data_IF_145985895924
#
_entry.id   IF_145985895924
#
_cell.length_a   1.000
_cell.length_b   1.000
_cell.length_c   1.000
_cell.angle_alpha   90.00
_cell.angle_beta   90.00
_cell.angle_gamma   90.00
#
_symmetry.space_group_name_H-M   'P 1'
#
loop_
_entity.id
_entity.type
_entity.pdbx_description
1 polymer ?
#
# COMPACT_ATOMS: atom_id res chain seq x y z
N UNK A 1 -24.69 -24.45 -7.33
CA UNK A 1 -26.23 -23.74 -7.14
C UNK A 1 -25.83 -23.49 -5.17
N UNK A 2 -26.05 -22.95 -4.53
CA UNK A 2 -26.02 -22.69 -3.62
C UNK A 2 -27.37 -23.41 -2.70
N UNK A 3 -26.83 -23.41 -0.92
CA UNK A 3 -27.70 -24.28 -0.14
C UNK A 3 -27.90 -23.33 -0.03
N UNK A 4 -29.19 -23.34 0.89
CA UNK A 4 -29.98 -22.17 1.85
C UNK A 4 -29.15 -22.35 3.49
N UNK A 5 -28.34 -21.40 3.90
CA UNK A 5 -28.04 -21.43 5.06
C UNK A 5 -28.94 -22.23 6.42
N UNK A 6 -30.06 -21.93 5.57
CA UNK A 6 -31.38 -22.52 6.87
C UNK A 6 -31.22 -24.07 6.09
N UNK A 7 -31.12 -24.46 5.74
CA UNK A 7 -31.32 -26.06 5.02
C UNK A 7 -32.34 -26.27 4.21
N UNK A 8 -33.31 -25.35 4.24
CA UNK A 8 -34.68 -25.10 3.58
C UNK A 8 -34.39 -25.21 1.97
N UNK A 9 -33.66 -25.98 1.15
CA UNK A 9 -33.26 -26.17 -0.41
C UNK A 9 -32.57 -25.24 -0.67
N UNK A 10 -32.28 -25.44 -2.27
CA UNK A 10 -31.60 -24.04 -2.71
C UNK A 10 -31.95 -22.98 -3.07
N UNK A 11 -31.04 -21.74 -2.60
CA UNK A 11 -30.90 -20.26 -3.55
C UNK A 11 -31.08 -20.20 -4.53
N UNK A 12 -31.97 -19.38 -5.14
CA UNK A 12 -32.55 -18.53 -6.40
C UNK A 12 -31.17 -17.14 -5.87
N UNK A 13 -30.66 -16.79 -7.45
CA UNK A 13 -29.90 -16.14 -7.72
C UNK A 13 -31.18 -14.64 -8.03
N UNK A 14 -30.65 -13.49 -7.54
CA UNK A 14 -31.46 -12.39 -8.45
C UNK A 14 -30.39 -11.19 -8.60
N UNK A 15 -30.53 -10.40 -9.83
CA UNK A 15 -30.24 -9.37 -10.34
C UNK A 15 -30.79 -7.89 -10.25
N UNK A 16 -30.17 -6.66 -9.22
CA UNK A 16 -30.84 -5.22 -9.34
C UNK A 16 -29.88 -4.41 -9.68
N UNK A 17 -30.13 -3.37 -9.98
CA UNK A 17 -28.87 -2.05 -10.00
C UNK A 17 -29.07 -1.70 -8.48
N UNK A 18 -27.53 -1.70 -8.10
CA UNK A 18 -27.32 -1.24 -6.64
C UNK A 18 -27.28 0.37 -6.20
N UNK A 19 -27.66 0.81 -5.42
CA UNK A 19 -27.53 2.22 -5.00
C UNK A 19 -25.98 3.55 -5.72
N UNK A 20 -25.01 2.13 -6.18
CA UNK A 20 -24.20 2.79 -7.35
C UNK A 20 -24.15 2.86 -8.77
N UNK A 21 -25.23 2.68 -9.10
CA UNK A 21 -25.52 2.19 -10.51
C UNK A 21 -25.39 1.00 -11.03
N UNK A 22 -24.24 -0.14 -10.28
CA UNK A 22 -23.53 -0.87 -10.99
C UNK A 22 -24.43 -2.10 -10.22
N UNK A 23 -24.49 -3.39 -11.17
CA UNK A 23 -25.13 -4.47 -11.10
C UNK A 23 -25.26 -5.25 -9.62
N UNK A 24 -25.96 -5.83 -9.08
CA UNK A 24 -25.73 -6.30 -7.95
C UNK A 24 -26.48 -7.80 -7.66
N UNK A 25 -25.44 -8.76 -7.70
CA UNK A 25 -26.36 -9.77 -7.37
C UNK A 25 -26.77 -10.00 -5.86
N UNK A 26 -27.97 -11.17 -5.78
CA UNK A 26 -28.30 -11.71 -4.40
C UNK A 26 -29.06 -12.96 -4.65
N UNK A 27 -29.02 -13.30 -3.59
CA UNK A 27 -29.34 -14.76 -3.12
C UNK A 27 -30.77 -14.39 -2.33
N UNK A 28 -31.73 -15.71 -2.94
CA UNK A 28 -32.87 -15.62 -1.75
C UNK A 28 -33.49 -17.36 -2.06
N UNK A 29 -33.45 -17.70 -0.38
CA UNK A 29 -34.38 -18.85 -0.62
C UNK A 29 -36.12 -19.10 -0.75
N UNK A 30 -36.39 -19.33 -1.47
CA UNK A 30 -37.83 -19.70 -2.17
C UNK A 30 -38.25 -19.86 -0.51
N UNK A 31 -38.01 -20.82 0.09
CA UNK A 31 -39.01 -21.44 1.37
C UNK A 31 -39.07 -20.55 2.62
N UNK A 32 -37.50 -20.53 3.18
CA UNK A 32 -37.15 -19.77 3.92
C UNK A 32 -37.29 -18.08 4.32
N UNK A 33 -37.16 -17.82 2.82
CA UNK A 33 -37.49 -16.24 2.24
C UNK A 33 -35.96 -15.67 2.89
N UNK A 34 -34.81 -16.35 3.94
CA UNK A 34 -34.16 -15.31 3.84
C UNK A 34 -32.93 -15.29 2.71
N UNK A 35 -32.30 -14.35 2.84
CA UNK A 35 -31.19 -13.87 1.78
C UNK A 35 -29.76 -14.11 1.93
N UNK A 36 -28.96 -14.36 0.86
CA UNK A 36 -27.39 -14.65 1.35
C UNK A 36 -27.16 -13.59 0.53
N UNK A 37 -25.69 -12.71 0.77
CA UNK A 37 -25.22 -11.76 0.34
C UNK A 37 -24.26 -11.64 0.51
N UNK A 38 -23.21 -11.51 -0.61
CA UNK A 38 -21.96 -12.01 -0.66
C UNK A 38 -21.28 -10.88 -0.72
N UNK A 39 -20.17 -10.47 0.14
CA UNK A 39 -19.35 -9.55 0.85
C UNK A 39 -20.47 -8.56 1.69
N UNK A 40 -19.59 -7.36 0.52
CA UNK A 40 -20.85 -5.89 1.05
C UNK A 40 -22.17 -5.55 0.32
N UNK A 41 -22.62 -6.78 -0.07
CA UNK A 41 -23.84 -6.46 -1.07
C UNK A 41 -24.88 -5.79 -0.49
N UNK A 42 -25.21 -6.15 0.46
CA UNK A 42 -26.25 -5.64 1.52
C UNK A 42 -26.37 -4.05 1.87
N UNK A 43 -25.13 -3.54 1.21
CA UNK A 43 -24.98 -1.77 1.88
C UNK A 43 -25.79 -0.98 0.60
N UNK A 44 -25.57 -2.01 -0.70
CA UNK A 44 -25.58 -1.70 -1.77
C UNK A 44 -26.64 -1.35 -1.96
N UNK A 45 -27.75 -2.44 -1.79
CA UNK A 45 -29.05 -2.89 -2.16
C UNK A 45 -29.98 -2.44 -1.67
N UNK A 46 -31.06 -1.56 -2.22
CA UNK A 46 -31.90 -0.70 -2.04
C UNK A 46 -33.33 -1.19 -1.54
N UNK A 47 -34.20 -0.36 -0.67
CA UNK A 47 -35.40 -0.96 0.13
C UNK A 47 -36.46 -1.05 -0.74
N UNK A 48 -36.44 -1.06 -1.94
CA UNK A 48 -37.61 -1.43 -2.48
C UNK A 48 -37.94 -3.10 -3.25
N UNK A 49 -36.04 -3.28 -3.25
CA UNK A 49 -36.28 -4.62 -4.06
C UNK A 49 -36.29 -5.33 -2.67
N UNK A 50 -36.55 -5.19 -1.54
CA UNK A 50 -36.48 -6.87 -0.27
C UNK A 50 -37.61 -7.27 -0.18
N UNK A 51 -38.93 -6.41 0.16
CA UNK A 51 -40.08 -6.98 0.23
C UNK A 51 -41.17 -6.53 0.00
N UNK A 52 -41.11 -5.86 -1.65
CA UNK A 52 -42.39 -5.47 -1.79
C UNK A 52 -43.04 -6.59 -3.05
N UNK A 53 -42.71 -7.75 -2.83
CA UNK A 53 -43.10 -9.19 -3.33
C UNK A 53 -44.63 -9.81 -2.45
N UNK A 54 -44.23 -10.05 -1.14
CA UNK A 54 -44.95 -10.93 -0.20
C UNK A 54 -45.18 -10.39 1.25
N UNK A 55 -46.53 -10.39 1.65
CA UNK A 55 -46.31 -10.28 3.47
C UNK A 55 -45.84 -11.58 4.52
N UNK A 56 -44.87 -10.86 5.75
CA UNK A 56 -43.80 -11.93 5.89
C UNK A 56 -45.03 -12.74 6.75
N UNK A 57 -46.43 -13.02 6.83
CA UNK A 57 -47.28 -13.64 7.20
C UNK A 57 -47.62 -14.91 6.72
N UNK A 58 -47.05 -14.92 5.53
CA UNK A 58 -46.86 -16.64 5.29
C UNK A 58 -46.45 -17.95 6.25
N UNK A 59 -46.81 -19.34 6.44
CA UNK A 59 -46.58 -19.89 7.71
C UNK A 59 -45.00 -20.74 7.37
N UNK A 60 -44.60 -20.34 6.03
CA UNK A 60 -43.11 -21.06 6.11
C UNK A 60 -42.31 -19.99 6.02
N UNK A 61 -42.33 -18.90 6.25
CA UNK A 61 -41.67 -17.87 6.87
C UNK A 61 -40.87 -18.41 8.26
N UNK A 62 -39.43 -18.61 8.12
CA UNK A 62 -38.83 -18.86 9.47
C UNK A 62 -38.02 -17.14 9.36
N UNK A 63 -38.33 -17.26 10.88
CA UNK A 63 -37.34 -16.05 11.69
C UNK A 63 -36.55 -16.21 12.36
N UNK A 64 -35.53 -15.30 12.68
CA UNK A 64 -34.05 -15.40 13.21
C UNK A 64 -34.40 -16.39 14.19
N UNK A 65 -35.66 -16.20 15.27
CA UNK A 65 -36.05 -16.89 16.22
C UNK A 65 -36.18 -18.15 15.60
N UNK A 66 -36.62 -18.55 14.79
CA UNK A 66 -37.38 -20.06 14.27
C UNK A 66 -35.78 -21.36 14.26
N UNK A 67 -34.81 -20.48 14.04
CA UNK A 67 -33.27 -21.32 13.49
C UNK A 67 -32.96 -22.40 14.91
N UNK A 68 -33.17 -22.97 14.54
CA UNK A 68 -32.68 -24.27 15.68
C UNK A 68 -31.51 -24.94 15.62
N UNK A 69 -30.91 -24.69 14.54
CA UNK A 69 -29.12 -25.26 14.07
C UNK A 69 -28.43 -24.34 13.83
N UNK A 70 -27.32 -24.67 13.56
CA UNK A 70 -26.34 -23.61 13.21
C UNK A 70 -26.47 -23.29 11.92
N UNK A 71 -26.32 -22.44 11.13
CA UNK A 71 -26.64 -21.87 9.51
C UNK A 71 -25.19 -22.33 9.04
N UNK A 72 -24.96 -22.63 7.89
CA UNK A 72 -23.92 -23.14 7.25
C UNK A 72 -23.88 -21.96 5.97
N UNK A 73 -22.37 -21.58 6.11
CA UNK A 73 -22.06 -20.79 4.76
C UNK A 73 -22.31 -21.97 3.48
N UNK A 74 -23.08 -21.37 2.31
CA UNK A 74 -23.23 -22.09 1.19
C UNK A 74 -22.30 -22.07 0.39
N UNK A 75 -21.10 -20.91 0.51
CA UNK A 75 -19.45 -21.02 -0.43
C UNK A 75 -19.50 -22.16 0.46
N UNK A 76 -18.30 -21.84 1.53
CA UNK A 76 -17.12 -22.81 2.26
C UNK A 76 -17.73 -24.02 3.40
N UNK A 77 -19.17 -23.50 3.82
CA UNK A 77 -19.92 -24.90 4.71
C UNK A 77 -19.40 -24.42 5.85
N UNK A 78 -18.84 -23.58 6.93
CA UNK A 78 -18.25 -23.29 8.09
C UNK A 78 -19.46 -22.71 8.25
N UNK A 79 -19.55 -23.01 10.16
CA UNK A 79 -20.75 -23.01 10.52
C UNK A 79 -20.82 -20.59 10.22
N UNK A 80 -22.07 -20.24 10.21
CA UNK A 80 -22.07 -19.11 10.15
C UNK A 80 -22.60 -18.23 12.06
N UNK A 81 -21.43 -17.58 11.84
CA UNK A 81 -22.04 -16.33 13.22
C UNK A 81 -23.01 -15.62 13.24
N UNK A 82 -24.08 -15.76 14.22
CA UNK A 82 -24.73 -14.05 15.01
C UNK A 82 -23.78 -13.31 15.11
N UNK A 83 -23.72 -11.82 13.83
CA UNK A 83 -23.23 -11.10 14.05
C UNK A 83 -23.70 -9.19 14.89
N UNK A 84 -23.21 -8.89 15.72
CA UNK A 84 -23.63 -7.68 16.28
C UNK A 84 -22.34 -6.79 16.01
N UNK A 85 -22.53 -5.39 16.08
CA UNK A 85 -21.80 -4.18 15.91
C UNK A 85 -22.29 -2.87 15.45
N UNK A 86 -21.84 -2.20 15.75
CA UNK A 86 -22.45 -0.58 15.75
C UNK A 86 -22.66 -0.19 14.71
N UNK A 87 -22.55 -0.82 13.66
CA UNK A 87 -22.90 -0.97 12.25
C UNK A 87 -24.27 -2.01 11.92
N UNK A 88 -25.05 -2.14 13.27
CA UNK A 88 -25.62 -3.96 12.99
C UNK A 88 -26.87 -3.24 14.04
N UNK A 89 -28.14 -2.93 13.47
CA UNK A 89 -29.00 -1.97 14.95
C UNK A 89 -29.41 -3.59 15.67
N UNK A 90 -29.08 -3.22 17.45
CA UNK A 90 -29.38 -4.23 18.16
C UNK A 90 -30.54 -5.29 18.17
N UNK A 91 -31.88 -4.65 17.11
CA UNK A 91 -33.24 -5.27 16.96
C UNK A 91 -32.65 -6.65 15.61
N UNK A 92 -31.68 -6.49 14.94
CA UNK A 92 -31.39 -7.06 13.48
C UNK A 92 -30.12 -8.31 14.27
N UNK A 93 -30.74 -9.38 13.44
CA UNK A 93 -29.94 -10.56 13.80
C UNK A 93 -29.41 -11.35 12.58
N UNK A 94 -28.48 -10.57 11.90
CA UNK A 94 -27.91 -11.71 10.58
C UNK A 94 -26.52 -12.20 11.30
N UNK A 95 -26.21 -13.40 10.41
CA UNK A 95 -25.42 -14.66 10.61
C UNK A 95 -24.44 -14.28 9.25
N UNK A 96 -22.76 -14.06 9.78
CA UNK A 96 -21.95 -13.87 9.31
C UNK A 96 -20.87 -14.74 9.05
N UNK A 97 -20.59 -15.20 8.20
CA UNK A 97 -19.14 -16.21 7.81
C UNK A 97 -17.92 -15.74 7.96
N UNK A 98 -17.18 -16.38 8.80
CA UNK A 98 -15.91 -16.17 9.60
C UNK A 98 -14.71 -15.83 8.44
N UNK A 99 -14.82 -16.48 7.43
CA UNK A 99 -13.99 -16.60 5.77
C UNK A 99 -14.02 -15.31 5.30
N UNK A 100 -15.46 -14.33 5.53
CA UNK A 100 -15.46 -13.26 4.76
C UNK A 100 -16.56 -13.54 3.52
N UNK A 101 -17.31 -14.63 3.01
CA UNK A 101 -17.70 -14.78 2.27
C UNK A 101 -19.30 -13.61 1.71
N UNK A 102 -19.70 -13.60 3.11
CA UNK A 102 -21.06 -13.15 3.30
C UNK A 102 -21.71 -12.97 4.32
N UNK A 103 -22.93 -12.71 4.45
CA UNK A 103 -24.11 -12.14 5.35
C UNK A 103 -25.03 -13.12 4.95
N UNK A 104 -25.85 -13.84 5.89
CA UNK A 104 -27.32 -14.43 5.58
C UNK A 104 -28.06 -13.77 6.55
N UNK A 105 -29.08 -12.85 6.11
CA UNK A 105 -30.03 -12.51 6.68
C UNK A 105 -31.24 -13.13 6.63
N UNK A 106 -32.01 -13.67 7.90
CA UNK A 106 -33.54 -14.31 8.35
C UNK A 106 -34.44 -13.47 7.16
N UNK A 107 -35.51 -14.16 7.47
CA UNK A 107 -36.96 -13.18 6.58
C UNK A 107 -37.18 -12.05 7.59
N UNK A 108 -37.75 -11.24 7.04
CA UNK A 108 -37.76 -9.96 8.08
C UNK A 108 -36.74 -8.85 7.90
N UNK A 109 -35.11 -9.59 8.40
CA UNK A 109 -34.41 -9.07 9.02
C UNK A 109 -33.31 -7.76 8.24
N UNK A 110 -33.36 -8.41 6.70
CA UNK A 110 -32.99 -7.72 5.90
C UNK A 110 -33.56 -6.22 5.86
N UNK A 111 -34.48 -5.92 5.54
CA UNK A 111 -35.46 -5.02 5.62
C UNK A 111 -35.62 -4.20 7.35
N UNK A 112 -35.85 -4.71 8.31
CA UNK A 112 -35.19 -4.05 9.22
C UNK A 112 -33.73 -3.48 9.02
N UNK A 113 -32.75 -4.27 9.30
CA UNK A 113 -31.64 -3.75 9.18
C UNK A 113 -31.42 -2.71 7.91
N UNK A 114 -32.43 -2.32 6.70
CA UNK A 114 -32.47 -1.43 6.10
C UNK A 114 -32.93 0.52 6.36
N UNK A 115 -34.16 -0.66 7.17
CA UNK A 115 -34.75 0.70 7.81
C UNK A 115 -33.89 1.27 8.88
N UNK A 116 -33.53 0.98 9.69
CA UNK A 116 -32.42 1.21 10.95
C UNK A 116 -31.33 2.18 9.43
N UNK A 117 -30.46 1.57 8.84
CA UNK A 117 -29.65 2.27 8.11
C UNK A 117 -30.10 3.55 7.79
N UNK A 118 -31.05 3.88 6.96
CA UNK A 118 -32.30 4.85 6.72
C UNK A 118 -32.28 5.69 7.48
N UNK A 119 -32.98 5.08 8.53
CA UNK A 119 -33.50 6.16 10.06
C UNK A 119 -31.52 7.05 10.69
N UNK A 120 -30.65 6.32 10.80
CA UNK A 120 -29.55 6.45 11.08
C UNK A 120 -28.90 7.64 10.03
N UNK A 121 -29.10 7.58 8.68
CA UNK A 121 -28.15 8.58 7.68
C UNK A 121 -29.60 9.84 8.03
N UNK A 122 -30.74 9.71 8.02
CA UNK A 122 -31.45 10.60 8.20
C UNK A 122 -31.31 11.27 9.45
N UNK A 123 -31.04 10.66 10.34
CA UNK A 123 -31.14 11.44 11.78
C UNK A 123 -29.35 12.62 11.64
N UNK A 124 -28.43 11.78 11.10
CA UNK A 124 -27.01 12.50 10.71
C UNK A 124 -27.46 13.32 9.76
N UNK A 125 -28.46 13.48 8.68
CA UNK A 125 -28.51 14.67 7.84
C UNK A 125 -29.27 15.27 8.56
N UNK A 126 -30.08 15.33 9.41
CA UNK A 126 -31.31 16.58 9.88
C UNK A 126 -30.51 17.12 10.47
N UNK A 127 -29.73 16.50 11.50
CA UNK A 127 -28.87 17.11 12.89
C UNK A 127 -27.11 18.01 12.21
N UNK A 128 -27.08 17.72 10.78
CA UNK A 128 -25.93 18.00 10.20
C UNK A 128 -24.92 17.44 10.90
N UNK A 129 -24.78 16.22 11.75
CA UNK A 129 -23.34 15.57 12.17
C UNK A 129 -22.88 14.50 11.39
N UNK A 130 -21.52 14.78 10.98
CA UNK A 130 -20.97 14.16 9.92
C UNK A 130 -20.79 12.75 10.30
N UNK A 131 -21.24 11.43 9.29
CA UNK A 131 -21.14 10.17 9.83
C UNK A 131 -19.57 9.80 10.04
N UNK A 132 -19.04 9.20 11.23
CA UNK A 132 -18.17 8.76 12.36
C UNK A 132 -17.26 8.03 10.86
N UNK A 133 -17.60 7.68 9.85
CA UNK A 133 -16.65 6.65 8.84
C UNK A 133 -16.06 7.89 8.03
N UNK A 134 -16.95 8.78 7.79
CA UNK A 134 -16.59 9.98 6.43
C UNK A 134 -15.12 10.52 7.54
N UNK A 135 -15.45 10.95 9.11
CA UNK A 135 -14.45 11.83 9.68
C UNK A 135 -13.12 10.96 9.55
N UNK A 136 -13.16 9.71 10.11
CA UNK A 136 -12.18 8.75 10.23
C UNK A 136 -10.95 8.33 8.99
N UNK A 137 -11.69 8.40 7.82
CA UNK A 137 -11.08 8.34 6.67
C UNK A 137 -10.29 9.37 5.78
N UNK A 138 -11.29 10.99 6.04
CA UNK A 138 -11.02 12.06 6.28
C UNK A 138 -9.42 11.97 7.47
N UNK A 139 -9.03 12.01 8.36
CA UNK A 139 -8.37 12.07 9.28
C UNK A 139 -7.02 11.03 8.99
N UNK A 140 -7.41 9.64 8.47
CA UNK A 140 -6.13 8.99 8.32
C UNK A 140 -5.49 9.78 6.89
N UNK A 141 -6.19 9.97 6.00
CA UNK A 141 -5.78 10.44 4.15
C UNK A 141 -4.77 11.77 4.71
N UNK A 142 -5.31 12.55 6.18
CA UNK A 142 -4.17 13.90 6.12
C UNK A 142 -3.21 13.41 6.73
N UNK A 143 -3.32 12.34 7.78
CA UNK A 143 -2.04 11.56 8.79
C UNK A 143 -0.97 11.11 7.66
N UNK A 144 -1.41 10.73 6.34
CA UNK A 144 -0.65 9.95 4.94
C UNK A 144 0.36 11.07 4.20
N UNK A 145 -0.92 12.02 4.16
CA UNK A 145 -0.49 13.34 3.69
C UNK A 145 0.65 14.34 4.26
N UNK A 146 1.11 14.42 5.33
CA UNK A 146 1.93 15.09 6.66
C UNK A 146 2.93 14.12 6.76
N UNK A 147 2.63 12.70 6.83
CA UNK A 147 3.82 11.87 6.60
C UNK A 147 4.94 11.87 5.61
N UNK A 148 4.30 11.94 4.46
CA UNK A 148 5.07 11.55 2.76
C UNK A 148 5.84 13.15 2.56
N UNK A 149 4.91 14.34 3.43
CA UNK A 149 5.61 15.95 3.01
C UNK A 149 6.88 16.23 3.74
N UNK A 150 6.84 15.32 5.13
CA UNK A 150 7.96 15.44 6.03
C UNK A 150 9.20 14.11 5.38
N UNK A 151 8.46 13.27 4.99
CA UNK A 151 9.36 12.51 4.42
C UNK A 151 10.88 13.16 3.38
N UNK A 152 9.74 13.45 2.10
CA UNK A 152 9.92 14.56 1.01
C UNK A 152 11.29 15.08 1.45
N UNK A 153 10.94 16.38 2.63
CA UNK A 153 11.60 17.02 3.24
C UNK A 153 12.93 16.79 3.73
N UNK A 154 12.61 15.28 4.65
CA UNK A 154 14.41 14.64 5.10
C UNK A 154 14.64 14.49 3.99
N UNK A 155 14.63 13.80 2.99
CA UNK A 155 15.80 13.03 1.96
C UNK A 155 16.37 13.88 0.98
N UNK A 156 15.36 15.12 0.85
CA UNK A 156 15.74 16.16 -0.24
C UNK A 156 17.38 16.96 0.94
N UNK A 157 17.46 17.05 2.37
CA UNK A 157 17.97 17.79 2.87
C UNK A 157 18.99 16.87 2.78
N UNK A 158 19.02 15.74 3.59
CA UNK A 158 19.88 14.34 3.50
C UNK A 158 20.47 14.41 1.86
N UNK A 159 20.23 14.86 0.38
CA UNK A 159 21.21 14.91 -0.29
C UNK A 159 22.01 16.20 -0.69
N UNK A 160 21.42 17.12 -0.33
CA UNK A 160 21.91 18.34 0.22
C UNK A 160 22.97 18.12 0.93
N UNK A 161 23.16 17.56 2.09
CA UNK A 161 24.26 17.71 3.27
C UNK A 161 25.31 16.76 3.03
N UNK A 162 24.97 16.02 1.88
CA UNK A 162 25.95 15.02 1.09
C UNK A 162 26.90 15.42 0.44
N UNK A 163 26.08 15.94 -1.08
CA UNK A 163 26.88 16.77 -1.66
C UNK A 163 27.61 18.10 -0.92
N UNK A 164 27.17 18.64 0.03
CA UNK A 164 28.08 19.76 0.56
C UNK A 164 29.13 19.13 1.33
N UNK A 165 29.45 18.23 1.71
CA UNK A 165 29.87 17.55 2.53
C UNK A 165 31.16 16.98 1.26
N UNK A 166 30.91 16.46 0.37
CA UNK A 166 31.63 15.85 -0.57
C UNK A 166 32.69 17.15 -1.11
N UNK A 167 31.92 18.20 -1.68
CA UNK A 167 32.73 19.23 -1.90
C UNK A 167 33.53 19.56 -0.80
N UNK A 168 33.41 19.84 0.23
CA UNK A 168 34.19 20.29 1.47
C UNK A 168 35.29 19.53 1.55
N UNK A 169 35.71 18.26 0.93
CA UNK A 169 37.08 17.85 0.98
C UNK A 169 37.58 17.77 -0.11
N UNK A 170 36.91 18.06 -1.70
CA UNK A 170 38.02 18.16 -2.26
C UNK A 170 38.52 19.39 -2.84
N UNK A 171 39.74 20.12 -2.81
CA UNK A 171 39.88 21.66 -3.96
C UNK A 171 39.82 21.26 -5.17
N UNK A 172 40.48 19.98 -5.92
CA UNK A 172 40.85 19.88 -7.52
C UNK A 172 41.29 18.50 -7.51
N UNK A 173 40.78 18.12 -8.68
CA UNK A 173 40.79 16.59 -9.54
C UNK A 173 41.36 16.64 -10.74
N UNK A 174 41.61 16.13 -11.19
CA UNK A 174 41.94 15.95 -13.00
C UNK A 174 43.24 14.60 -13.27
N UNK A 175 43.02 14.50 -14.15
CA UNK A 175 43.83 13.46 -15.45
C UNK A 175 44.58 14.42 -16.28
N UNK A 176 45.84 13.76 -16.03
CA UNK A 176 46.46 13.97 -17.55
C UNK A 176 46.91 13.24 -18.25
N UNK A 177 46.48 12.96 -19.63
CA UNK A 177 46.96 11.93 -20.55
C UNK A 177 48.36 12.40 -20.91
N UNK A 178 49.63 11.45 -20.73
CA UNK A 178 50.34 11.17 -22.28
C UNK A 178 50.59 10.68 -23.12
N UNK A 179 50.92 10.92 -24.10
CA UNK A 179 50.83 10.95 -25.15
C UNK A 179 52.40 9.47 -25.51
N UNK A 180 52.88 8.95 -24.29
CA UNK A 180 53.60 7.88 -24.45
C UNK A 180 52.40 6.95 -23.27
N UNK A 181 51.13 7.03 -23.34
CA UNK A 181 50.05 6.22 -22.56
C UNK A 181 50.50 5.66 -21.18
N UNK A 182 50.68 6.78 -20.47
CA UNK A 182 50.14 7.01 -19.10
C UNK A 182 49.56 7.81 -18.89
N UNK A 183 48.84 7.98 -17.41
CA UNK A 183 47.79 9.34 -16.96
C UNK A 183 48.63 9.44 -15.70
N UNK A 184 49.09 10.82 -15.59
CA UNK A 184 49.15 11.24 -14.29
C UNK A 184 47.60 11.39 -13.79
N UNK A 185 46.98 10.69 -12.43
CA UNK A 185 46.03 11.60 -11.68
C UNK A 185 46.88 12.41 -10.77
N UNK A 186 45.68 13.19 -10.26
CA UNK A 186 46.12 14.50 -9.55
C UNK A 186 44.81 14.96 -8.69
N UNK A 187 45.00 14.77 -7.50
CA UNK A 187 43.55 15.32 -6.46
C UNK A 187 44.50 16.10 -5.69
N UNK A 188 43.66 17.25 -5.08
CA UNK A 188 43.96 17.73 -3.83
C UNK A 188 42.97 17.87 -2.46
N UNK A 189 43.21 17.88 -1.38
CA UNK A 189 42.62 17.77 -0.56
C UNK A 189 42.38 18.83 0.83
N UNK A 190 41.59 19.49 1.22
CA UNK A 190 41.40 20.48 2.51
C UNK A 190 42.06 19.81 3.63
N UNK A 191 42.09 18.70 3.67
CA UNK A 191 42.87 18.09 4.99
C UNK A 191 43.36 16.90 4.94
N UNK A 192 44.38 16.75 5.68
CA UNK A 192 45.44 15.60 5.90
C UNK A 192 44.40 14.29 5.67
N UNK A 193 44.56 13.48 4.39
CA UNK A 193 44.06 11.80 4.48
C UNK A 193 44.85 11.48 3.24
N UNK A 194 43.96 9.92 3.01
CA UNK A 194 44.64 9.18 2.47
C UNK A 194 43.55 8.85 0.92
N UNK A 195 44.51 9.17 -0.06
CA UNK A 195 43.43 9.37 -1.48
C UNK A 195 43.99 7.44 -2.26
N UNK A 196 42.60 7.06 -2.56
CA UNK A 196 42.21 6.07 -3.69
C UNK A 196 42.05 6.12 -5.08
N UNK A 197 42.90 5.80 -5.66
CA UNK A 197 41.99 5.94 -7.24
C UNK A 197 41.22 4.83 -7.64
N UNK A 198 40.47 5.14 -8.68
CA UNK A 198 38.95 3.64 -9.01
C UNK A 198 39.37 4.14 -10.40
N UNK A 199 39.52 2.63 -11.16
CA UNK A 199 38.52 2.64 -12.82
C UNK A 199 38.30 1.70 -13.15
N UNK A 200 36.90 1.68 -12.74
CA UNK A 200 35.87 0.06 -12.70
C UNK A 200 36.11 -0.52 -14.20
N UNK A 201 36.41 -0.18 -15.25
CA UNK A 201 36.07 -0.28 -16.77
C UNK A 201 37.25 -0.86 -16.90
N UNK A 202 38.65 -0.69 -16.05
CA UNK A 202 40.20 -1.38 -16.63
C UNK A 202 40.50 -2.48 -15.15
N UNK A 203 39.48 -3.79 -15.44
CA UNK A 203 39.39 -4.86 -14.38
C UNK A 203 39.10 -4.38 -12.61
N UNK A 204 38.48 -3.51 -12.59
CA UNK A 204 38.24 -2.78 -11.36
C UNK A 204 39.65 -2.36 -10.57
N UNK A 205 40.33 -1.19 -11.01
CA UNK A 205 41.79 -1.12 -11.29
C UNK A 205 41.41 -0.10 -9.88
N UNK A 206 42.01 -0.38 -9.07
CA UNK A 206 42.59 0.58 -8.05
C UNK A 206 43.59 1.07 -7.39
N UNK A 207 44.33 2.08 -7.06
CA UNK A 207 45.55 1.96 -6.29
C UNK A 207 45.35 3.42 -5.29
N UNK A 208 45.88 2.95 -4.30
CA UNK A 208 46.44 4.19 -3.44
C UNK A 208 47.79 4.83 -3.73
N UNK A 209 47.14 6.87 -3.56
CA UNK A 209 47.85 7.32 -4.48
C UNK A 209 48.93 7.56 -3.47
N UNK A 210 50.34 8.51 -3.81
CA UNK A 210 51.36 8.65 -3.16
C UNK A 210 50.73 9.97 -2.66
N UNK A 211 51.14 10.43 -1.50
CA UNK A 211 50.40 11.72 -0.58
C UNK A 211 51.63 13.38 -0.55
N UNK A 212 51.92 13.68 -1.31
CA UNK A 212 52.82 14.93 -1.21
C UNK A 212 52.05 15.65 0.25
N UNK A 213 52.48 16.22 1.02
CA UNK A 213 52.23 17.38 2.31
C UNK A 213 51.01 16.99 3.04
N UNK A 214 50.60 15.55 3.02
CA UNK A 214 49.27 14.96 3.37
C UNK A 214 47.86 15.23 2.61
N UNK A 215 47.91 16.68 2.07
CA UNK A 215 46.77 17.19 1.12
C UNK A 215 46.93 17.20 -1.02
N UNK A 216 48.04 16.76 -1.04
CA UNK A 216 48.63 16.39 -2.45
C UNK A 216 48.85 15.14 -2.69
N UNK A 217 47.75 14.18 -3.46
CA UNK A 217 47.80 12.88 -3.92
C UNK A 217 48.30 12.88 -5.54
N UNK A 218 48.89 12.11 -5.61
CA UNK A 218 49.61 11.60 -7.45
C UNK A 218 49.44 9.95 -7.27
N UNK A 219 49.24 9.83 -8.32
CA UNK A 219 49.14 8.09 -9.50
C UNK A 219 49.56 8.43 -10.53
N UNK A 220 50.70 7.91 -11.22
CA UNK A 220 51.16 7.61 -12.28
C UNK A 220 50.42 6.19 -12.55
N UNK A 221 49.86 6.07 -13.68
CA UNK A 221 49.47 4.60 -14.37
C UNK A 221 49.93 4.47 -15.56
N UNK A 222 50.79 3.55 -16.28
CA UNK A 222 51.66 3.19 -16.99
C UNK A 222 50.51 1.81 -17.88
N UNK A 223 50.63 2.06 -18.77
CA UNK A 223 50.48 1.04 -19.79
C UNK A 223 48.63 1.06 -19.56
N UNK A 224 47.63 2.01 -20.25
CA UNK A 224 46.61 1.72 -20.43
C UNK A 224 46.34 1.79 -21.46
N UNK A 225 45.49 0.70 -22.55
CA UNK A 225 45.40 1.24 -23.18
C UNK A 225 44.33 2.12 -23.88
N UNK A 226 44.46 2.53 -25.26
CA UNK A 226 43.88 3.76 -26.05
C UNK A 226 41.77 2.81 -25.60
N UNK A 227 41.38 4.31 -25.42
CA UNK A 227 39.90 3.92 -24.80
C UNK A 227 39.56 5.21 -23.58
N UNK A 228 38.33 5.75 -23.97
CA UNK A 228 38.11 6.37 -22.96
C UNK A 228 37.08 5.31 -21.55
N UNK A 229 37.94 6.45 -20.36
CA UNK A 229 38.03 5.04 -19.03
C UNK A 229 36.79 6.40 -17.73
N UNK A 230 36.16 5.92 -16.93
CA UNK A 230 35.32 6.32 -15.86
C UNK A 230 36.32 6.46 -15.22
N UNK A 231 36.99 7.09 -13.88
CA UNK A 231 37.45 7.52 -12.99
C UNK A 231 36.77 7.72 -11.46
N UNK A 232 36.87 7.61 -10.35
CA UNK A 232 36.63 8.18 -8.80
C UNK A 232 37.80 7.58 -8.40
N UNK A 233 37.47 9.15 -7.12
CA UNK A 233 38.38 8.90 -6.03
C UNK A 233 38.07 8.56 -5.02
N UNK A 234 38.44 7.83 -3.85
CA UNK A 234 37.89 7.65 -2.58
C UNK A 234 38.80 8.33 -1.42
N UNK A 235 38.52 9.16 -0.85
CA UNK A 235 38.86 9.63 0.48
C UNK A 235 38.84 9.11 1.52
N UNK A 236 39.76 8.36 2.48
CA UNK A 236 39.69 7.93 4.00
C UNK A 236 40.19 9.34 4.58
N UNK A 237 39.33 9.85 5.34
CA UNK A 237 40.10 10.76 6.72
C UNK A 237 39.01 10.44 8.34
N UNK A 238 39.81 10.29 9.23
CA UNK A 238 39.25 9.33 10.49
C UNK A 238 38.59 8.35 10.62
N UNK A 239 38.97 7.60 9.55
CA UNK A 239 37.92 6.82 9.12
C UNK A 239 36.91 6.35 8.60
N UNK A 240 36.24 7.73 8.27
CA UNK A 240 35.08 7.84 7.45
C UNK A 240 35.57 8.06 5.55
N UNK A 241 35.13 7.37 4.63
CA UNK A 241 35.40 7.24 3.27
C UNK A 241 33.90 7.86 2.64
N UNK A 242 34.66 9.10 1.58
CA UNK A 242 33.54 9.58 1.08
C UNK A 242 34.15 9.20 -0.51
N UNK A 243 33.58 9.54 -1.50
CA UNK A 243 33.87 9.01 -2.69
C UNK A 243 33.51 10.72 -3.81
N UNK A 244 34.07 10.14 -4.60
CA UNK A 244 33.80 11.55 -5.63
C UNK A 244 33.04 10.87 -6.87
N UNK A 245 32.08 11.66 -7.20
CA UNK A 245 31.27 11.60 -8.58
C UNK A 245 32.57 11.08 -9.41
N UNK A 246 32.12 10.53 -10.67
CA UNK A 246 32.14 9.68 -11.87
C UNK A 246 33.05 10.48 -12.60
N UNK A 247 34.47 11.31 -12.65
CA UNK A 247 35.19 11.96 -13.93
C UNK A 247 35.20 10.66 -15.47
N UNK A 248 35.73 11.35 -16.36
CA UNK A 248 36.04 10.53 -17.49
C UNK A 248 37.69 11.16 -18.03
N UNK A 249 38.46 10.08 -18.69
CA UNK A 249 39.84 10.83 -19.25
C UNK A 249 39.39 10.20 -20.21
N UNK A 250 39.85 10.31 -21.52
CA UNK A 250 40.73 9.26 -22.72
C UNK A 250 42.28 8.82 -22.88
N UNK A 251 42.61 8.16 -22.69
CA UNK A 251 43.66 7.52 -23.33
C UNK A 251 44.35 7.73 -24.89
N UNK A 252 45.19 8.05 -25.33
CA UNK A 252 45.74 7.84 -26.89
C UNK A 252 46.79 6.78 -26.65
#
# INVERSE_FOLDING_TARGET
MFLCPNRDGFLKTYTTTGKNGLPLTYHRCPHCRGFWLSGFAANFLMDTDLESAHPVHHPTTRRASDIRFTPLCPECKAPLHQTHGDNIPAHVTPFRCTAGHGYFFPAGELSKFKTAQQAKIAYHKLWNIPLPSVASILLASLAVLLVSITAMVTAIRQKQSMESQAQSVFKSQTAFPSPQGTVLFVTTTNSPSTATLFVPSWNNYHIVMDTTDGLTHTTTVSTIPPGTYRYFFTITINGKTVQTEMFEFSAR
#
